data_IF_428905605338
#
_entry.id   IF_428905605338
#
_cell.length_a   1.000
_cell.length_b   1.000
_cell.length_c   1.000
_cell.angle_alpha   90.00
_cell.angle_beta   90.00
_cell.angle_gamma   90.00
#
_symmetry.space_group_name_H-M   'P 1'
#
loop_
_entity.id
_entity.type
_entity.pdbx_description
1 polymer ?
#
# COMPACT_ATOMS: atom_id res chain seq x y z
N UNK A 1 20.10 7.38 2.81
CA UNK A 1 18.60 7.13 3.89
C UNK A 1 18.35 5.42 3.15
N UNK A 2 18.02 4.27 3.96
CA UNK A 2 17.86 3.08 3.73
C UNK A 2 16.16 3.22 4.20
N UNK A 3 15.43 2.24 3.52
CA UNK A 3 13.94 2.70 3.26
C UNK A 3 13.35 0.76 2.70
N UNK A 4 12.83 0.73 3.92
CA UNK A 4 11.84 -0.52 3.28
C UNK A 4 10.40 -0.28 2.88
N UNK A 5 10.12 -0.35 1.37
CA UNK A 5 8.79 -0.14 1.38
C UNK A 5 8.02 -1.38 0.84
N UNK A 6 6.71 -1.64 1.42
CA UNK A 6 5.84 -2.74 1.52
C UNK A 6 4.90 -1.83 0.83
N UNK A 7 3.49 -2.86 0.82
CA UNK A 7 2.27 -2.65 0.13
C UNK A 7 1.33 -3.59 0.02
N UNK A 8 -0.35 -3.33 0.20
CA UNK A 8 -0.91 -4.39 0.30
C UNK A 8 -0.40 -6.09 0.85
N UNK A 9 -0.48 -5.49 2.16
CA UNK A 9 -0.60 -6.82 3.36
C UNK A 9 -1.61 -7.21 3.37
N UNK A 10 -2.96 -6.89 2.86
CA UNK A 10 -4.64 -7.23 3.61
C UNK A 10 -4.40 -8.44 4.44
N UNK A 11 -4.52 -7.92 5.55
CA UNK A 11 -4.57 -8.54 6.76
C UNK A 11 -5.57 -8.84 6.95
N UNK A 12 -5.92 -10.30 7.00
CA UNK A 12 -7.77 -10.80 7.55
C UNK A 12 -8.04 -11.11 9.22
N UNK A 13 -9.04 -10.68 9.07
CA UNK A 13 -9.74 -11.42 10.44
C UNK A 13 -9.17 -12.92 10.69
N UNK A 14 -9.17 -13.38 11.93
CA UNK A 14 -8.63 -14.83 12.49
C UNK A 14 -10.55 -15.03 11.74
N UNK A 15 -10.01 -16.73 11.52
CA UNK A 15 -11.26 -17.39 11.63
C UNK A 15 -12.57 -16.94 10.71
N UNK A 16 -12.25 -15.90 9.66
CA UNK A 16 -13.04 -14.90 9.21
C UNK A 16 -13.98 -16.06 8.06
N UNK A 17 -13.63 -17.11 7.43
CA UNK A 17 -14.55 -18.33 7.09
C UNK A 17 -15.87 -18.71 7.89
N UNK A 18 -15.48 -18.89 9.23
CA UNK A 18 -16.51 -19.33 10.25
C UNK A 18 -17.40 -18.33 10.82
N UNK A 19 -17.29 -16.94 10.27
CA UNK A 19 -17.79 -15.91 11.09
C UNK A 19 -18.97 -15.75 10.03
N UNK A 20 -20.92 -15.50 10.45
CA UNK A 20 -21.79 -15.49 9.33
C UNK A 20 -21.84 -14.23 8.87
N UNK A 21 -22.51 -14.41 7.57
CA UNK A 21 -22.08 -13.22 6.87
C UNK A 21 -22.52 -11.89 6.95
N UNK A 22 -23.46 -11.75 7.59
CA UNK A 22 -24.14 -10.67 9.34
C UNK A 22 -22.84 -9.72 9.62
N UNK A 23 -21.70 -10.34 9.91
CA UNK A 23 -20.63 -9.84 10.82
C UNK A 23 -20.11 -8.44 9.88
N UNK A 24 -19.85 -8.64 8.19
CA UNK A 24 -19.33 -8.54 7.71
C UNK A 24 -20.38 -6.96 7.25
N UNK A 25 -21.31 -6.62 7.39
CA UNK A 25 -22.33 -5.90 6.43
C UNK A 25 -22.54 -6.25 5.67
N UNK A 26 -23.91 -5.27 5.02
CA UNK A 26 -24.20 -5.28 3.40
C UNK A 26 -23.29 -4.62 2.52
N UNK A 27 -22.46 -3.80 2.53
CA UNK A 27 -21.62 -3.12 1.54
C UNK A 27 -20.39 -3.61 1.71
N UNK A 28 -20.09 -4.51 2.59
CA UNK A 28 -18.67 -5.58 2.65
C UNK A 28 -18.70 -6.76 2.19
N UNK A 29 -20.27 -7.29 1.55
CA UNK A 29 -20.98 -8.47 1.06
C UNK A 29 -20.18 -9.23 -0.33
N UNK A 30 -20.38 -8.13 -1.30
CA UNK A 30 -19.55 -8.61 -2.23
C UNK A 30 -17.81 -8.93 -2.21
N UNK A 31 -16.77 -8.16 -1.39
CA UNK A 31 -15.67 -8.46 -1.08
C UNK A 31 -15.72 -9.54 -0.26
N UNK A 32 -16.68 -9.66 0.99
CA UNK A 32 -16.44 -11.27 1.24
C UNK A 32 -16.88 -12.51 0.58
N UNK A 33 -17.48 -12.46 -0.64
CA UNK A 33 -17.69 -13.04 -1.76
C UNK A 33 -16.71 -13.48 -2.66
N UNK A 34 -15.82 -12.66 -3.15
CA UNK A 34 -14.12 -12.57 -3.74
C UNK A 34 -13.78 -13.46 -2.51
N UNK A 35 -13.43 -13.00 -1.54
CA UNK A 35 -12.94 -13.89 -0.17
C UNK A 35 -12.97 -15.42 -0.24
N UNK A 36 -14.38 -15.19 -0.36
CA UNK A 36 -14.81 -17.21 -0.47
C UNK A 36 -14.67 -17.89 -1.67
N UNK A 37 -14.59 -17.18 -2.51
CA UNK A 37 -14.19 -17.56 -4.12
C UNK A 37 -12.75 -18.06 -4.14
N UNK A 38 -11.56 -17.55 -3.59
CA UNK A 38 -10.39 -18.05 -3.05
C UNK A 38 -9.38 -16.76 -2.56
N UNK A 39 -9.52 -15.72 -2.88
CA UNK A 39 -8.82 -14.47 -2.69
C UNK A 39 -8.68 -14.27 -1.27
N UNK A 40 -9.57 -15.24 -0.43
CA UNK A 40 -8.91 -14.87 1.00
C UNK A 40 -7.86 -16.21 1.33
N UNK A 41 -7.74 -17.29 0.37
CA UNK A 41 -6.67 -18.15 0.63
C UNK A 41 -4.71 -17.57 0.34
N UNK A 42 -5.01 -16.64 -0.64
CA UNK A 42 -3.65 -15.87 -1.17
C UNK A 42 -3.09 -15.59 0.15
N UNK A 43 -3.57 -14.82 0.89
CA UNK A 43 -3.63 -14.02 2.11
C UNK A 43 -3.52 -15.06 3.33
N UNK A 44 -3.44 -16.22 3.23
CA UNK A 44 -3.42 -16.90 4.55
C UNK A 44 -2.33 -16.84 5.41
N UNK A 45 -2.03 -16.15 6.75
CA UNK A 45 -0.52 -16.40 7.31
C UNK A 45 -0.18 -14.81 7.03
N UNK A 46 -0.92 -14.20 6.12
CA UNK A 46 -0.49 -12.66 5.95
C UNK A 46 -0.08 -11.73 7.22
N UNK A 47 -0.61 -11.90 8.38
CA UNK A 47 -0.32 -11.22 9.45
C UNK A 47 1.07 -11.60 9.99
N UNK A 48 1.22 -13.11 9.95
CA UNK A 48 2.87 -13.59 10.18
C UNK A 48 3.92 -13.05 9.41
N UNK A 49 3.53 -12.80 7.88
CA UNK A 49 4.94 -12.30 7.06
C UNK A 49 4.49 -10.66 7.34
N UNK A 50 3.40 -10.07 7.85
CA UNK A 50 3.69 -8.82 8.01
C UNK A 50 4.61 -8.21 9.28
N UNK A 51 4.72 -9.45 10.36
CA UNK A 51 5.52 -9.27 11.59
C UNK A 51 6.70 -9.54 10.77
N UNK A 52 6.71 -10.28 10.10
CA UNK A 52 8.23 -10.65 9.62
C UNK A 52 9.07 -9.59 8.91
N UNK A 53 8.22 -8.92 7.99
CA UNK A 53 8.64 -7.47 7.16
C UNK A 53 9.10 -7.14 8.63
N UNK A 54 8.11 -6.53 9.40
CA UNK A 54 8.80 -5.47 10.22
C UNK A 54 9.68 -5.67 11.07
N UNK A 55 10.03 -7.35 11.40
CA UNK A 55 11.75 -7.69 11.85
C UNK A 55 12.66 -7.34 10.68
N UNK A 56 12.38 -7.82 9.71
CA UNK A 56 13.76 -7.22 8.71
C UNK A 56 13.67 -5.90 8.64
N UNK A 57 12.83 -5.26 9.08
CA UNK A 57 13.16 -3.53 8.73
C UNK A 57 14.64 -3.58 10.02
N UNK A 58 14.71 -3.99 10.76
CA UNK A 58 15.33 -4.06 12.30
C UNK A 58 16.74 -5.27 11.25
N UNK A 59 16.98 -6.04 10.93
CA UNK A 59 17.70 -7.10 10.51
C UNK A 59 18.80 -6.38 9.13
N UNK A 60 17.68 -5.26 8.31
CA UNK A 60 18.06 -4.90 7.26
C UNK A 60 18.97 -3.34 6.92
N UNK A 61 18.52 -3.11 9.20
CA UNK A 61 19.21 -1.62 9.13
C UNK A 61 17.90 -0.21 8.24
N UNK A 62 16.72 -0.34 8.07
CA UNK A 62 16.42 0.31 7.38
C UNK A 62 15.53 1.86 8.64
N UNK A 63 16.51 2.85 8.08
CA UNK A 63 15.90 4.48 8.58
C UNK A 63 14.67 4.08 8.67
N UNK A 64 14.04 3.81 7.62
CA UNK A 64 12.34 4.29 7.38
C UNK A 64 11.72 2.84 6.87
N UNK A 65 10.23 2.72 7.46
CA UNK A 65 9.54 1.74 6.69
C UNK A 65 8.05 2.45 5.97
N UNK A 66 8.14 2.27 4.43
CA UNK A 66 6.80 2.90 4.09
C UNK A 66 5.93 1.75 3.71
N UNK A 67 4.47 1.93 4.08
CA UNK A 67 3.41 0.81 3.46
C UNK A 67 2.57 1.94 2.78
N UNK A 68 2.36 1.55 1.54
CA UNK A 68 1.38 2.27 0.45
C UNK A 68 -0.08 1.64 1.07
N UNK A 69 -0.36 1.53 1.58
CA UNK A 69 -1.63 1.12 1.68
C UNK A 69 -2.55 -0.74 1.68
N UNK A 70 -3.76 -0.78 1.70
CA UNK A 70 -4.32 -1.85 1.43
C UNK A 70 -3.69 -2.34 2.77
N UNK A 71 -3.33 -2.04 4.32
CA UNK A 71 -3.33 -2.72 5.30
C UNK A 71 -4.54 -3.83 5.56
N UNK A 72 -6.02 -3.70 5.62
CA UNK A 72 -6.41 -4.49 5.57
C UNK A 72 -7.16 -5.29 4.55
N UNK A 73 -8.31 -6.19 5.11
CA UNK A 73 -9.32 -6.84 3.69
C UNK A 73 -10.24 -6.24 3.07
N UNK A 74 -10.99 -5.87 4.81
CA UNK A 74 -12.48 -5.35 4.48
C UNK A 74 -12.28 -4.14 5.38
N UNK A 75 -11.24 -3.62 5.81
CA UNK A 75 -11.71 -2.72 6.39
C UNK A 75 -12.25 -2.38 8.11
N UNK A 76 -12.11 -3.68 8.27
CA UNK A 76 -12.61 -4.04 9.74
C UNK A 76 -12.35 -3.57 11.07
N UNK A 77 -12.52 -3.20 12.32
CA UNK A 77 -11.59 -2.70 13.35
C UNK A 77 -10.30 -3.64 13.64
N UNK A 78 -11.14 -4.96 14.25
CA UNK A 78 -10.17 -6.09 14.43
C UNK A 78 -9.11 -6.13 13.24
N UNK A 79 -9.34 -5.89 11.63
CA UNK A 79 -8.24 -6.04 11.16
C UNK A 79 -6.92 -4.62 11.25
N UNK A 80 -7.33 -3.67 11.48
CA UNK A 80 -6.77 -2.61 11.92
C UNK A 80 -5.40 -2.75 13.11
N UNK A 81 -6.14 -3.35 14.02
CA UNK A 81 -5.95 -3.44 15.33
C UNK A 81 -5.22 -4.43 14.94
N UNK A 82 -5.18 -5.79 14.50
CA UNK A 82 -4.27 -6.46 14.01
C UNK A 82 -2.99 -6.03 13.34
N UNK A 83 -3.09 -5.44 12.15
CA UNK A 83 -1.94 -4.62 11.26
C UNK A 83 -1.40 -3.73 12.31
N UNK A 84 -1.92 -2.86 13.08
CA UNK A 84 -1.66 -1.87 13.76
C UNK A 84 -0.07 -2.98 14.88
N UNK A 85 -0.97 -3.93 15.59
CA UNK A 85 -0.19 -4.38 16.47
C UNK A 85 1.05 -5.29 15.98
N UNK A 86 1.09 -5.53 14.61
CA UNK A 86 1.91 -6.07 13.29
C UNK A 86 3.11 -5.08 13.42
N UNK A 87 3.12 -3.88 12.87
CA UNK A 87 3.69 -2.94 13.09
C UNK A 87 4.38 -1.63 14.43
N UNK A 88 3.65 -2.38 15.00
CA UNK A 88 4.12 -1.32 16.62
C UNK A 88 5.70 -1.58 16.85
N UNK A 89 6.50 -2.18 16.97
CA UNK A 89 7.71 -2.47 17.14
C UNK A 89 8.38 -1.45 16.14
N UNK A 90 8.39 -0.92 14.57
CA UNK A 90 8.32 0.31 14.30
C UNK A 90 8.49 1.48 14.41
N UNK A 91 7.59 1.81 15.49
CA UNK A 91 7.35 2.88 15.98
C UNK A 91 7.23 4.03 15.12
N UNK A 92 8.32 5.14 15.29
CA UNK A 92 8.28 6.58 14.68
C UNK A 92 8.94 6.26 13.01
N UNK A 93 9.16 5.22 12.70
CA UNK A 93 9.61 4.82 11.76
C UNK A 93 8.94 4.75 10.33
N UNK A 94 7.57 4.42 10.81
CA UNK A 94 6.70 3.63 10.07
C UNK A 94 5.99 4.86 9.78
N UNK A 95 6.18 4.74 7.92
CA UNK A 95 5.12 5.81 7.59
C UNK A 95 4.01 5.00 6.43
N UNK A 96 2.76 5.36 6.92
CA UNK A 96 1.99 4.90 6.09
C UNK A 96 0.70 5.29 5.76
N UNK A 97 0.25 5.13 4.07
CA UNK A 97 -0.64 6.16 3.73
C UNK A 97 -2.28 5.13 3.51
N UNK A 98 -3.35 5.40 3.60
CA UNK A 98 -4.52 4.43 2.88
C UNK A 98 -4.40 3.98 1.96
N UNK A 99 -4.89 2.52 1.60
CA UNK A 99 -5.08 1.87 0.20
C UNK A 99 -6.70 2.07 0.05
N UNK A 100 -7.36 1.42 -0.52
CA UNK A 100 -8.66 1.20 -1.31
C UNK A 100 -9.43 0.57 -0.48
N UNK A 101 -8.71 -0.80 -0.21
CA UNK A 101 -9.56 -1.59 0.83
C UNK A 101 -9.47 -1.05 2.70
N UNK A 102 -8.29 -0.26 2.75
CA UNK A 102 -8.34 0.78 4.35
C UNK A 102 -10.03 1.60 4.15
N UNK A 103 -10.50 2.10 3.01
CA UNK A 103 -11.61 3.28 3.04
C UNK A 103 -12.92 2.64 2.19
N UNK A 104 -13.10 1.24 2.51
CA UNK A 104 -14.15 0.42 2.65
C UNK A 104 -15.70 1.38 2.54
N UNK A 105 -16.45 2.00 1.97
CA UNK A 105 -17.22 2.83 2.14
C UNK A 105 -18.29 2.18 3.45
N UNK A 106 -18.71 3.57 4.30
CA UNK A 106 -19.40 2.67 5.01
C UNK A 106 -20.62 4.25 4.53
N UNK A 107 -22.10 3.31 4.41
CA UNK A 107 -23.34 4.41 4.20
C UNK A 107 -22.91 5.37 2.83
N UNK A 108 -21.97 5.24 1.57
CA UNK A 108 -22.15 6.15 0.78
C UNK A 108 -20.28 6.64 0.73
N UNK A 109 -19.86 6.64 1.95
CA UNK A 109 -18.39 7.83 2.47
C UNK A 109 -17.49 6.95 2.73
N UNK A 110 -16.10 7.58 1.90
CA UNK A 110 -15.38 6.69 3.20
C UNK A 110 -15.09 6.36 4.47
N UNK A 111 -14.79 4.84 4.86
CA UNK A 111 -14.35 4.91 5.93
C UNK A 111 -13.07 5.58 6.50
N UNK A 112 -13.71 6.20 8.08
CA UNK A 112 -12.37 7.26 8.65
C UNK A 112 -11.57 5.83 10.03
N UNK A 113 -11.67 4.71 10.02
CA UNK A 113 -11.53 3.67 10.98
C UNK A 113 -9.66 3.90 10.69
N UNK A 114 -9.80 4.22 9.16
CA UNK A 114 -7.59 4.22 8.96
C UNK A 114 -7.18 5.03 10.38
N UNK A 115 -7.54 6.60 9.96
CA UNK A 115 -7.37 7.62 10.44
C UNK A 115 -7.06 7.37 12.36
N UNK A 116 -7.93 6.69 13.19
CA UNK A 116 -8.10 6.37 14.18
C UNK A 116 -7.15 5.02 15.32
N UNK A 117 -6.17 4.07 13.64
CA UNK A 117 -5.60 3.33 14.00
C UNK A 117 -3.85 3.92 13.07
N UNK A 118 -4.02 4.53 12.35
CA UNK A 118 -3.03 5.46 11.54
C UNK A 118 -3.40 6.51 11.79
N UNK A 119 -2.98 7.39 12.35
CA UNK A 119 -3.02 8.58 12.54
C UNK A 119 -2.43 9.64 11.45
N UNK A 120 -2.16 10.78 10.79
CA UNK A 120 -2.02 11.48 9.85
C UNK A 120 -0.45 11.74 10.49
N UNK A 121 1.15 11.79 10.01
CA UNK A 121 2.50 12.39 10.85
C UNK A 121 2.81 13.36 9.83
N UNK A 122 3.34 14.30 10.50
CA UNK A 122 4.58 14.74 9.74
C UNK A 122 5.47 14.33 8.54
N UNK A 123 5.80 13.91 7.60
CA UNK A 123 6.08 13.36 7.00
C UNK A 123 7.77 14.01 6.62
N UNK A 124 8.83 13.59 6.70
CA UNK A 124 10.16 13.99 6.48
C UNK A 124 10.34 14.73 5.30
N UNK A 125 10.80 16.03 4.73
CA UNK A 125 10.78 16.97 4.08
C UNK A 125 11.04 15.62 2.32
N UNK A 126 11.35 15.07 2.72
CA UNK A 126 11.77 14.08 1.23
C UNK A 126 10.92 13.17 0.79
N UNK A 127 9.63 13.49 1.87
CA UNK A 127 8.64 12.55 1.21
C UNK A 127 7.28 13.61 0.42
N UNK A 128 6.29 13.15 0.21
CA UNK A 128 5.31 13.48 0.13
C UNK A 128 4.61 12.91 -0.49
N UNK A 129 3.10 12.48 0.17
CA UNK A 129 1.96 11.80 0.38
C UNK A 129 0.61 12.42 -0.62
N UNK A 130 0.22 11.42 -1.81
CA UNK A 130 -1.19 11.53 -2.16
C UNK A 130 -1.63 10.83 -1.95
N UNK A 131 -3.08 11.40 -1.45
CA UNK A 131 -4.34 10.20 -1.11
C UNK A 131 -5.19 9.80 -2.21
N UNK A 132 -4.67 9.07 -3.14
CA UNK A 132 -5.78 8.50 -4.15
C UNK A 132 -6.79 7.66 -3.27
N UNK A 133 -7.41 7.50 -2.41
CA UNK A 133 -8.37 6.44 -1.89
C UNK A 133 -9.34 7.94 -1.08
N UNK A 134 -8.66 9.13 -1.35
CA UNK A 134 -9.87 9.92 -0.32
C UNK A 134 -11.51 10.52 -0.98
N UNK A 135 -11.42 10.19 -2.20
CA UNK A 135 -12.63 10.00 -3.11
C UNK A 135 -13.29 8.78 -3.61
N UNK A 136 -14.55 8.69 -3.24
CA UNK A 136 -15.26 7.57 -3.98
C UNK A 136 -15.23 7.62 -4.85
N UNK A 137 -14.69 6.58 -6.63
CA UNK A 137 -15.49 6.91 -7.65
C UNK A 137 -16.60 6.01 -8.00
N UNK A 138 -17.57 6.21 -7.39
CA UNK A 138 -19.15 6.18 -7.83
C UNK A 138 -18.97 5.37 -9.27
N UNK A 139 -19.72 4.55 -10.30
CA UNK A 139 -19.82 2.80 -8.51
C UNK A 139 -18.97 2.32 -8.88
N UNK A 140 -17.42 2.83 -9.12
CA UNK A 140 -16.22 1.67 -8.68
C UNK A 140 -15.28 2.26 -7.80
N UNK A 141 -15.19 1.79 -6.66
CA UNK A 141 -14.85 1.85 -5.50
C UNK A 141 -13.33 1.72 -5.38
N UNK A 142 -12.72 0.62 -6.32
CA UNK A 142 -11.57 0.46 -6.92
C UNK A 142 -10.58 1.30 -7.71
N UNK A 143 -11.05 2.25 -8.21
CA UNK A 143 -10.86 3.43 -8.44
C UNK A 143 -9.95 4.39 -7.69
N UNK A 144 -9.04 4.65 -8.14
CA UNK A 144 -8.06 6.17 -7.58
C UNK A 144 -8.60 7.57 -8.36
N UNK A 145 -7.77 8.13 -7.78
CA UNK A 145 -8.35 9.44 -7.77
C UNK A 145 -7.27 10.36 -7.14
N UNK A 146 -6.48 11.25 -7.74
CA UNK A 146 -5.31 12.10 -7.40
C UNK A 146 -6.10 13.26 -7.21
N UNK A 147 -6.38 14.84 -6.54
CA UNK A 147 -6.96 16.24 -6.61
C UNK A 147 -5.64 16.25 -6.80
N UNK A 148 -6.61 17.65 -7.99
CA UNK A 148 -5.29 18.38 -8.85
C UNK A 148 -4.68 19.33 -7.89
N UNK A 149 -4.95 19.47 -6.86
CA UNK A 149 -4.34 21.00 -5.42
C UNK A 149 -3.22 19.92 -5.49
N UNK A 150 -3.07 18.74 -5.14
CA UNK A 150 -2.26 17.57 -4.20
C UNK A 150 -1.08 17.48 -5.47
N UNK A 151 -1.32 18.01 -6.50
CA UNK A 151 -0.12 17.62 -7.91
C UNK A 151 0.74 19.19 -8.06
N UNK A 152 -0.22 19.91 -7.46
CA UNK A 152 0.64 21.48 -7.35
C UNK A 152 2.08 21.67 -6.51
N UNK A 153 2.55 20.61 -6.06
CA UNK A 153 3.51 21.14 -5.21
C UNK A 153 4.94 20.41 -5.94
N UNK A 154 5.89 20.84 -5.28
CA UNK A 154 7.39 20.40 -5.38
C UNK A 154 7.73 18.99 -5.05
N UNK A 155 8.46 17.99 -6.52
CA UNK A 155 7.99 16.72 -6.12
C UNK A 155 9.08 16.31 -6.06
N UNK A 156 10.27 17.13 -6.96
CA UNK A 156 12.01 17.15 -7.34
C UNK A 156 12.29 16.45 -5.95
N UNK A 157 12.96 15.72 -6.03
CA UNK A 157 14.17 14.73 -5.91
C UNK A 157 13.32 14.07 -4.06
N UNK A 158 12.07 14.00 -4.01
CA UNK A 158 11.58 13.54 -3.37
C UNK A 158 10.72 12.19 -3.97
N UNK A 159 10.21 11.43 -2.37
CA UNK A 159 9.59 9.89 -2.70
C UNK A 159 8.35 10.36 -2.48
N UNK A 160 7.15 10.10 -3.56
CA UNK A 160 6.53 9.95 -3.55
C UNK A 160 5.59 9.18 -3.69
N UNK A 161 4.83 8.80 -2.26
CA UNK A 161 3.96 7.72 -1.68
C UNK A 161 2.05 8.72 -2.13
N UNK A 162 1.69 7.27 -3.21
CA UNK A 162 0.78 7.00 -3.82
C UNK A 162 0.22 5.72 -3.59
N UNK A 163 -1.11 5.41 -3.20
CA UNK A 163 -2.07 4.12 -2.76
C UNK A 163 -2.13 3.13 -4.55
N UNK A 164 -2.78 3.83 -5.80
CA UNK A 164 -2.80 3.78 -7.03
C UNK A 164 -1.53 3.24 -7.85
N UNK A 165 -0.83 2.24 -8.05
CA UNK A 165 -0.03 2.63 -9.38
C UNK A 165 -0.87 3.36 -10.73
N UNK A 166 0.44 4.54 -11.15
CA UNK A 166 0.35 4.84 -12.78
C UNK A 166 -0.04 3.82 -13.62
N UNK A 167 0.29 2.97 -13.81
CA UNK A 167 0.41 1.43 -14.68
C UNK A 167 0.66 0.51 -14.37
N UNK A 168 0.54 -0.71 -15.03
CA UNK A 168 1.05 -2.09 -15.02
C UNK A 168 2.44 -2.33 -15.37
N UNK A 169 3.06 -3.37 -15.11
CA UNK A 169 4.02 -4.46 -15.30
C UNK A 169 4.19 -4.40 -16.62
N UNK A 170 4.84 -3.40 -17.75
CA UNK A 170 5.58 -3.33 -19.06
C UNK A 170 4.96 -1.28 -19.62
N UNK A 171 4.63 -0.65 -18.67
CA UNK A 171 3.95 0.28 -18.70
C UNK A 171 2.33 0.40 -19.25
N UNK A 172 1.79 -0.90 -18.97
CA UNK A 172 0.14 -0.74 -19.37
C UNK A 172 -0.57 -0.16 -18.67
N UNK A 173 -1.07 0.49 -19.45
CA UNK A 173 -2.64 1.23 -18.49
C UNK A 173 -3.41 0.24 -17.47
N UNK A 174 -3.82 0.28 -16.32
CA UNK A 174 -4.68 -0.33 -15.80
C UNK A 174 -6.09 -0.69 -16.06
N UNK A 175 -6.80 -2.00 -15.75
CA UNK A 175 -8.04 -1.51 -15.92
C UNK A 175 -9.18 -0.64 -15.93
N UNK A 176 -9.81 -0.27 -16.46
CA UNK A 176 -10.70 0.60 -16.62
C UNK A 176 -11.35 1.13 -15.03
N UNK A 177 -11.91 0.12 -14.28
CA UNK A 177 -12.58 -0.11 -13.13
C UNK A 177 -11.55 -0.15 -12.15
N UNK A 178 -10.32 -0.08 -12.15
CA UNK A 178 -9.13 -0.43 -11.30
C UNK A 178 -8.18 0.60 -11.00
N UNK A 179 -7.90 1.47 -12.16
CA UNK A 179 -6.56 2.32 -12.12
C UNK A 179 -6.79 3.19 -11.45
N UNK A 180 -5.52 4.60 -11.78
CA UNK A 180 -5.65 5.41 -11.16
C UNK A 180 -6.01 6.58 -12.42
N UNK A 181 -7.13 7.47 -12.10
CA UNK A 181 -7.50 8.58 -12.63
C UNK A 181 -6.61 9.80 -12.92
N UNK A 182 -5.60 10.09 -13.72
CA UNK A 182 -5.54 11.35 -13.87
C UNK A 182 -3.88 10.91 -13.89
N UNK A 183 -3.55 9.45 -13.69
CA UNK A 183 -2.11 8.75 -13.97
C UNK A 183 -1.30 9.63 -14.76
N UNK A 184 -1.06 9.99 -15.73
CA UNK A 184 -0.55 10.61 -16.77
C UNK A 184 -0.20 12.21 -16.25
N UNK A 185 -0.80 12.92 -15.11
CA UNK A 185 -0.66 14.09 -14.81
C UNK A 185 0.21 13.70 -13.50
N UNK A 186 0.22 12.71 -12.65
CA UNK A 186 0.97 12.00 -11.66
C UNK A 186 2.46 12.52 -12.59
N UNK A 187 2.57 11.24 -13.36
CA UNK A 187 3.53 11.13 -13.67
C UNK A 187 4.24 12.01 -14.08
N UNK A 188 3.67 13.12 -14.94
CA UNK A 188 4.22 14.42 -15.51
C UNK A 188 4.29 15.20 -14.26
N UNK A 189 4.08 15.93 -13.43
CA UNK A 189 4.11 16.37 -12.02
C UNK A 189 5.00 15.43 -11.23
N UNK A 190 5.22 14.50 -10.89
CA UNK A 190 6.21 13.67 -10.57
C UNK A 190 7.89 13.14 -11.77
N UNK A 191 8.09 14.19 -12.63
CA UNK A 191 8.95 13.62 -13.33
C UNK A 191 10.32 13.46 -13.13
N UNK A 192 10.58 14.44 -11.82
CA UNK A 192 11.73 14.97 -11.73
C UNK A 192 11.97 14.31 -9.75
N UNK A 193 11.06 13.68 -9.42
CA UNK A 193 10.95 12.78 -8.08
C UNK A 193 12.22 11.79 -8.22
N UNK A 194 12.54 11.48 -6.77
CA UNK A 194 13.75 10.44 -6.66
C UNK A 194 12.65 9.18 -6.94
N UNK A 195 11.54 8.81 -6.28
CA UNK A 195 10.75 7.69 -6.95
C UNK A 195 9.23 7.86 -6.73
N UNK A 196 8.19 7.46 -7.49
CA UNK A 196 7.18 7.23 -6.74
C UNK A 196 6.57 5.42 -6.31
N UNK A 197 6.86 5.54 -5.19
CA UNK A 197 6.40 4.46 -4.22
C UNK A 197 4.60 4.01 -4.38
N UNK A 198 3.94 2.56 -4.73
CA UNK A 198 3.14 3.04 -5.10
C UNK A 198 2.81 0.68 -4.90
N UNK A 199 1.42 0.51 -4.67
CA UNK A 199 1.12 -0.79 -4.46
C UNK A 199 -0.39 -1.09 -5.18
N UNK A 200 -1.82 -1.50 -5.12
CA UNK A 200 -3.01 -1.41 -5.28
C UNK A 200 -2.79 -2.84 -6.60
N UNK A 201 -2.00 -2.99 -7.14
CA UNK A 201 -1.93 -4.30 -8.51
C UNK A 201 -1.44 -5.14 -8.74
N UNK A 202 -0.75 -5.51 -7.35
CA UNK A 202 -0.09 -7.02 -6.82
C UNK A 202 0.65 -6.98 -7.82
N UNK A 203 1.14 -6.58 -8.82
CA UNK A 203 2.48 -6.84 -9.09
C UNK A 203 4.12 -6.30 -9.08
N UNK A 204 4.47 -6.60 -8.58
CA UNK A 204 6.06 -6.15 -8.04
C UNK A 204 6.77 -5.66 -9.30
N UNK A 205 7.48 -4.44 -9.31
CA UNK A 205 8.33 -3.82 -10.67
C UNK A 205 8.93 -2.89 -10.66
N UNK A 206 9.60 -2.45 -10.78
CA UNK A 206 10.65 -1.10 -11.17
C UNK A 206 10.29 -0.64 -12.68
N UNK A 207 9.85 0.24 -12.88
CA UNK A 207 9.98 0.91 -14.41
C UNK A 207 10.16 2.41 -14.34
N UNK A 208 11.40 3.10 -14.74
CA UNK A 208 11.61 4.26 -14.47
C UNK A 208 11.83 4.97 -13.00
N UNK A 209 11.23 6.17 -12.32
CA UNK A 209 10.85 6.14 -11.00
C UNK A 209 10.05 5.54 -10.30
N UNK A 210 9.08 4.72 -11.02
CA UNK A 210 8.16 4.16 -10.44
C UNK A 210 8.24 2.84 -9.67
N UNK A 211 8.31 2.84 -8.55
CA UNK A 211 8.34 1.37 -7.82
C UNK A 211 6.99 0.77 -7.29
N UNK A 212 6.57 -0.33 -8.20
CA UNK A 212 5.34 -0.80 -7.27
C UNK A 212 6.12 -2.37 -6.65
N UNK A 213 5.18 -1.92 -5.00
CA UNK A 213 5.64 -3.09 -3.85
C UNK A 213 5.01 -4.07 -4.48
N UNK A 214 3.99 -4.29 -5.14
CA UNK A 214 3.23 -5.49 -5.21
C UNK A 214 2.23 -5.93 -4.20
N UNK A 215 1.74 -7.18 -3.52
CA UNK A 215 1.42 -7.26 -2.15
C UNK A 215 2.48 -8.13 -1.43
N UNK A 216 2.82 -7.61 -0.08
CA UNK A 216 4.47 -8.12 0.54
C UNK A 216 3.37 -9.38 0.95
N UNK A 217 2.63 -9.47 1.16
CA UNK A 217 2.52 -10.91 1.78
C UNK A 217 1.01 -11.74 1.35
N UNK A 218 0.77 -11.57 -0.06
CA UNK A 218 0.47 -12.63 -0.99
C UNK A 218 1.09 -13.94 -1.62
N UNK A 219 0.41 -14.94 -1.25
CA UNK A 219 1.22 -16.23 -1.20
C UNK A 219 1.64 -16.66 -2.32
N UNK A 220 2.96 -17.01 -2.31
CA UNK A 220 3.68 -17.27 -3.04
C UNK A 220 4.44 -15.86 -4.67
N UNK A 221 3.98 -14.63 -3.93
CA UNK A 221 4.41 -13.69 -4.70
C UNK A 221 5.01 -12.51 -3.39
N UNK A 222 5.20 -12.74 -2.11
CA UNK A 222 5.56 -12.26 -1.10
C UNK A 222 6.63 -11.22 -1.58
N UNK A 223 7.29 -9.88 -0.65
CA UNK A 223 7.97 -9.50 -0.68
C UNK A 223 8.40 -8.22 -0.65
N UNK A 224 8.68 -7.09 -0.37
CA UNK A 224 9.45 -5.76 -0.54
C UNK A 224 10.28 -5.62 -1.54
N UNK A 225 10.44 -4.23 -1.12
CA UNK A 225 11.66 -3.48 -1.38
C UNK A 225 12.61 -2.71 -0.62
N UNK A 226 14.19 -2.89 -0.56
CA UNK A 226 14.56 -2.03 -0.24
C UNK A 226 15.43 -0.91 -0.70
N UNK A 227 15.28 0.60 -0.59
CA UNK A 227 15.64 1.36 -1.45
C UNK A 227 16.74 2.31 -1.12
N UNK A 228 17.73 2.58 -1.42
CA UNK A 228 18.81 3.21 -1.32
C UNK A 228 18.72 5.20 -1.66
N UNK A 229 18.37 6.01 -1.16
CA UNK A 229 18.17 6.97 -1.17
C UNK A 229 19.60 7.76 -1.15
N UNK A 230 20.05 8.28 -1.95
CA UNK A 230 21.24 8.84 -2.05
C UNK A 230 21.08 10.21 -1.30
N UNK A 231 22.19 11.30 -0.99
CA UNK A 231 22.00 12.55 -0.47
C UNK A 231 21.54 13.15 -2.02
N UNK A 232 21.58 12.86 -3.23
CA UNK A 232 21.89 13.52 -4.31
C UNK A 232 20.01 13.59 -5.18
N UNK A 233 18.94 12.46 -4.48
CA UNK A 233 18.09 11.81 -4.59
C UNK A 233 18.14 10.99 -5.20
N UNK A 234 19.14 10.21 -5.76
CA UNK A 234 18.79 9.06 -6.65
C UNK A 234 18.40 7.64 -5.99
N UNK A 235 17.36 7.20 -6.16
CA UNK A 235 17.15 6.01 -5.77
C UNK A 235 17.45 4.48 -6.03
N UNK A 236 18.02 3.63 -5.59
CA UNK A 236 18.71 2.42 -5.81
C UNK A 236 17.46 1.65 -5.34
N UNK A 237 17.11 0.33 -5.49
CA UNK A 237 15.78 -0.77 -5.53
C UNK A 237 15.92 -1.98 -5.34
N UNK A 238 16.25 -2.39 -4.60
CA UNK A 238 16.52 -4.08 -4.66
C UNK A 238 14.91 -4.76 -3.87
N UNK A 239 14.86 -5.80 -4.76
CA UNK A 239 13.71 -6.93 -3.70
C UNK A 239 14.16 -7.64 -3.17
N UNK A 240 13.37 -8.23 -1.79
CA UNK A 240 13.70 -9.32 -0.81
C UNK A 240 12.35 -9.79 -0.57
N UNK A 241 12.56 -10.96 -0.22
CA UNK A 241 11.67 -12.13 0.55
C UNK A 241 11.25 -11.81 2.44
N UNK A 242 10.42 -11.87 2.91
CA UNK A 242 10.35 -12.11 3.72
C UNK A 242 11.53 -12.75 4.68
N UNK A 243 11.96 -12.32 5.46
CA UNK A 243 13.26 -13.41 6.27
C UNK A 243 14.62 -12.41 5.65
N UNK A 244 14.46 -11.46 5.22
CA UNK A 244 15.68 -10.41 4.87
C UNK A 244 16.74 -11.06 3.45
N UNK A 245 15.58 -12.17 3.11
CA UNK A 245 16.18 -12.54 1.66
C UNK A 245 16.41 -11.58 0.22
N UNK A 246 17.60 -11.22 0.30
CA UNK A 246 17.67 -10.66 -1.08
C UNK A 246 17.56 -11.65 -2.35
N UNK A 247 16.35 -11.02 -2.86
CA UNK A 247 16.34 -11.87 -4.42
C UNK A 247 17.16 -11.55 -5.68
N UNK A 248 18.01 -12.52 -5.74
CA UNK A 248 19.26 -12.22 -6.96
C UNK A 248 18.37 -12.17 -8.58
N UNK A 249 18.50 -10.73 -9.22
CA UNK A 249 18.33 -10.24 -10.80
C UNK A 249 19.22 -11.65 -11.06
#
# INVERSE_FOLDING_TARGET
MRILHLSDPHVQLPRWRERPLSDFGPLRAIATVELWKGRGRDYDGALERLRQIARDADALRADLVVCTGDLTQLAMEEEFALAQGALAPLGDRLICIPGNHDRYPLAGRPNRLYESYFPPRPLPERFAALDSCGEICWPVITQGRIRESELKQDFRGKLVLVHHAPFRTGGVPDWPWHRLRGASKLLEAAQDAAAILCGHIHERFQSGNVICAGSSTRRGAEGYWVIELAAGGAAEAKQYLPGARQVRS
#
